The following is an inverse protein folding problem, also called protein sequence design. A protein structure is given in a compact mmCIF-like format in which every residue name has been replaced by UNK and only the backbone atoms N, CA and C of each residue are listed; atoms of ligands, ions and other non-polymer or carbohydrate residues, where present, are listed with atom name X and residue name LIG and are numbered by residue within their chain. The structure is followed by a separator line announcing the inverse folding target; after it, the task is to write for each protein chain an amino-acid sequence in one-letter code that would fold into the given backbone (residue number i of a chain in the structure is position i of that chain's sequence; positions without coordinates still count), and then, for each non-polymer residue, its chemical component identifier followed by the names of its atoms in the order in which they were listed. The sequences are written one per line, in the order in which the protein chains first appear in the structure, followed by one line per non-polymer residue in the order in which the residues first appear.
data_IF_131735216873
#
_entry.id   IF_131735216873
#
_cell.length_a   1.000
_cell.length_b   1.000
_cell.length_c   1.000
_cell.angle_alpha   90.00
_cell.angle_beta   90.00
_cell.angle_gamma   90.00
#
_symmetry.space_group_name_H-M   'P 1'
#
loop_
_entity.id
_entity.type
_entity.pdbx_description
1 polymer ?
#
# COMPACT_ATOMS: atom_id res chain seq x y z
N UNK A 1 27.66 22.13 -32.44
CA UNK A 1 28.42 21.84 -31.42
C UNK A 1 28.28 22.97 -30.13
N UNK A 2 27.34 23.90 -30.47
CA UNK A 2 27.62 25.67 -29.35
C UNK A 2 26.08 25.51 -28.94
N UNK A 3 25.10 24.39 -29.35
CA UNK A 3 23.59 24.30 -28.63
C UNK A 3 23.80 23.41 -27.56
N UNK A 4 24.42 22.31 -27.53
CA UNK A 4 24.26 21.65 -26.20
C UNK A 4 25.11 22.45 -24.70
N UNK A 5 25.55 23.14 -24.88
CA UNK A 5 26.36 23.26 -23.72
C UNK A 5 25.40 24.46 -23.15
N UNK A 6 24.72 25.11 -23.79
CA UNK A 6 23.78 26.44 -23.15
C UNK A 6 22.75 26.01 -22.52
N UNK A 7 22.27 24.59 -22.29
CA UNK A 7 20.91 23.53 -21.28
C UNK A 7 21.52 23.20 -19.93
N UNK A 8 22.62 23.04 -20.04
CA UNK A 8 23.80 22.71 -18.83
C UNK A 8 23.91 24.28 -18.19
N UNK A 9 24.19 25.21 -18.28
CA UNK A 9 24.36 26.46 -18.15
C UNK A 9 23.36 27.61 -17.05
N UNK A 10 22.21 26.97 -17.55
CA UNK A 10 20.87 27.50 -17.05
C UNK A 10 20.17 26.52 -16.26
N UNK A 11 20.98 25.34 -15.83
CA UNK A 11 20.81 24.40 -15.02
C UNK A 11 21.80 24.80 -13.65
N UNK A 12 23.01 25.70 -13.86
CA UNK A 12 23.66 26.15 -12.49
C UNK A 12 23.09 26.98 -11.53
N UNK A 13 21.95 27.72 -11.25
CA UNK A 13 21.91 28.77 -10.61
C UNK A 13 20.71 28.44 -9.50
N UNK A 14 21.70 27.72 -9.00
CA UNK A 14 20.40 27.67 -7.33
C UNK A 14 20.26 26.36 -6.43
N UNK A 15 20.87 25.42 -6.49
CA UNK A 15 20.60 24.33 -5.41
C UNK A 15 21.25 24.83 -4.30
N UNK A 16 20.74 25.53 -3.41
CA UNK A 16 20.78 25.50 -1.88
C UNK A 16 20.05 24.45 -1.60
N UNK A 17 20.90 23.63 -0.82
CA UNK A 17 20.06 22.18 -0.05
C UNK A 17 19.06 22.94 0.98
N UNK A 18 17.95 22.62 0.10
CA UNK A 18 16.88 23.06 1.04
C UNK A 18 16.91 21.95 2.60
N UNK A 19 16.93 22.53 3.65
CA UNK A 19 17.17 21.44 4.92
C UNK A 19 15.87 20.91 5.11
N UNK A 20 15.63 19.62 4.75
CA UNK A 20 14.46 18.67 4.86
C UNK A 20 14.18 18.02 6.54
N UNK A 21 13.01 18.07 6.94
CA UNK A 21 12.13 17.37 7.62
C UNK A 21 13.24 16.16 8.80
N UNK A 22 13.77 15.59 7.74
CA UNK A 22 14.71 14.33 8.13
C UNK A 22 15.97 15.09 8.71
N UNK A 23 16.45 15.76 8.06
CA UNK A 23 17.59 16.51 8.28
C UNK A 23 17.50 16.98 9.75
N UNK A 24 16.66 17.89 10.33
CA UNK A 24 16.23 18.95 11.22
C UNK A 24 15.80 17.47 12.04
N UNK A 25 15.26 16.57 12.14
CA UNK A 25 14.95 15.83 13.17
C UNK A 25 16.72 14.63 13.48
N UNK A 26 17.07 15.16 12.90
CA UNK A 26 18.48 13.93 12.92
C UNK A 26 19.02 14.98 13.97
N UNK A 27 19.31 16.35 13.83
CA UNK A 27 20.36 17.12 14.23
C UNK A 27 19.69 16.96 15.36
N UNK A 28 18.04 16.91 15.90
CA UNK A 28 17.47 17.13 16.87
C UNK A 28 17.97 15.73 17.77
N UNK A 29 17.70 14.33 17.30
CA UNK A 29 18.27 13.11 17.76
C UNK A 29 19.29 13.12 18.21
N UNK A 30 20.74 13.87 17.70
CA UNK A 30 22.08 14.28 18.21
C UNK A 30 22.49 14.86 18.82
N UNK A 31 21.09 15.63 19.83
CA UNK A 31 21.25 16.94 20.53
C UNK A 31 22.05 18.25 20.02
N UNK A 32 22.24 18.33 18.78
CA UNK A 32 22.55 19.66 17.98
C UNK A 32 21.56 20.66 17.49
N UNK A 33 20.85 21.03 19.24
CA UNK A 33 19.35 21.44 19.05
C UNK A 33 19.28 23.01 18.94
N UNK A 34 20.49 23.58 18.41
CA UNK A 34 20.65 25.04 18.13
C UNK A 34 20.62 24.73 16.52
N UNK A 35 21.11 23.75 15.79
CA UNK A 35 20.87 23.54 14.17
C UNK A 35 19.66 22.89 14.26
N UNK A 36 19.02 22.19 14.56
CA UNK A 36 17.65 21.65 14.48
C UNK A 36 16.42 22.96 15.04
N UNK A 37 16.88 23.54 15.38
CA UNK A 37 15.65 25.15 16.09
C UNK A 37 15.74 25.71 14.74
N UNK A 38 17.28 25.99 13.91
CA UNK A 38 17.50 26.63 13.19
C UNK A 38 16.43 25.78 11.96
N UNK A 39 16.93 24.73 11.86
CA UNK A 39 16.17 24.14 11.14
C UNK A 39 14.39 24.13 10.97
N UNK A 40 14.14 23.70 12.09
CA UNK A 40 12.51 23.84 11.80
C UNK A 40 12.05 25.28 11.91
N UNK A 41 12.54 26.27 12.31
CA UNK A 41 12.32 27.21 12.54
C UNK A 41 12.38 27.55 10.62
N UNK A 42 12.74 27.33 9.62
CA UNK A 42 12.84 27.31 8.16
C UNK A 42 11.41 26.53 7.93
N UNK A 43 11.39 25.28 8.01
CA UNK A 43 10.20 24.31 7.60
C UNK A 43 9.10 24.91 8.63
N UNK A 44 8.97 25.15 9.45
CA UNK A 44 7.97 25.04 10.46
C UNK A 44 6.70 26.62 9.64
N UNK A 45 6.96 27.00 8.65
CA UNK A 45 5.83 27.83 8.31
C UNK A 45 4.51 27.08 7.08
N UNK A 46 5.93 25.79 6.50
CA UNK A 46 4.83 25.22 5.93
C UNK A 46 4.48 23.56 5.59
N UNK A 47 5.35 23.31 6.91
CA UNK A 47 5.13 21.88 7.55
C UNK A 47 4.72 21.97 9.15
N UNK A 48 3.60 20.96 9.12
CA UNK A 48 2.89 20.75 10.50
C UNK A 48 3.85 20.39 11.88
N UNK A 49 4.57 19.17 11.21
CA UNK A 49 5.38 18.37 12.08
C UNK A 49 6.67 19.41 12.23
N UNK A 50 7.33 20.33 11.46
CA UNK A 50 8.13 21.42 11.83
C UNK A 50 7.95 22.25 12.58
N UNK A 51 6.35 22.58 12.37
CA UNK A 51 5.76 23.51 13.38
C UNK A 51 5.76 23.17 15.03
N UNK A 52 5.09 21.83 14.69
CA UNK A 52 5.10 21.21 16.19
C UNK A 52 6.14 20.86 17.25
N UNK A 53 7.43 20.53 16.21
CA UNK A 53 8.65 20.13 16.90
C UNK A 53 9.32 21.27 17.47
N UNK A 54 9.20 22.66 16.37
CA UNK A 54 9.65 24.20 16.87
C UNK A 54 8.90 24.60 18.08
N UNK A 55 7.49 23.79 17.98
CA UNK A 55 6.95 24.84 19.77
C UNK A 55 7.25 23.87 20.93
N UNK A 56 7.25 22.14 20.77
CA UNK A 56 8.48 21.28 21.52
C UNK A 56 9.83 22.15 21.95
N UNK A 57 10.49 22.59 21.40
CA UNK A 57 11.54 23.06 21.12
C UNK A 57 11.44 24.74 22.48
N UNK A 58 10.75 25.17 21.88
CA UNK A 58 10.60 26.86 22.58
C UNK A 58 9.67 26.15 24.14
N UNK A 59 8.91 25.16 24.11
CA UNK A 59 8.19 24.59 25.40
C UNK A 59 9.67 24.51 26.43
N UNK A 60 10.85 23.81 26.04
CA UNK A 60 11.47 22.63 26.62
C UNK A 60 13.01 23.81 26.97
N UNK A 61 13.01 24.73 25.87
CA UNK A 61 14.19 25.51 25.94
C UNK A 61 15.22 25.36 25.11
N UNK A 62 15.21 23.99 23.90
CA UNK A 62 16.35 22.85 23.46
C UNK A 62 16.41 24.22 22.09
N UNK A 63 18.02 23.93 22.06
CA UNK A 63 18.25 25.39 21.51
C UNK A 63 18.26 26.56 20.89
N UNK A 64 17.16 27.34 22.06
CA UNK A 64 16.66 28.82 21.90
C UNK A 64 15.99 28.93 23.37
N UNK A 65 15.75 30.14 23.39
CA UNK A 65 15.17 30.47 24.99
C UNK A 65 14.01 30.03 25.39
N UNK A 66 13.69 29.58 26.67
CA UNK A 66 12.50 28.86 26.83
C UNK A 66 10.79 29.86 26.49
N UNK A 67 9.94 29.86 26.15
CA UNK A 67 8.98 30.59 25.93
C UNK A 67 7.88 29.65 25.70
N UNK A 68 6.64 29.30 26.45
CA UNK A 68 5.66 29.57 26.41
C UNK A 68 5.05 29.84 25.39
N UNK A 69 4.71 31.13 25.42
CA UNK A 69 3.94 32.27 24.36
C UNK A 69 4.37 32.06 23.00
N UNK A 70 5.65 31.62 22.50
CA UNK A 70 6.21 31.20 21.20
C UNK A 70 5.72 29.69 21.39
N UNK A 71 5.88 28.46 22.20
CA UNK A 71 5.14 27.30 22.37
C UNK A 71 3.97 27.44 21.56
N UNK A 72 3.21 27.74 22.35
CA UNK A 72 1.55 27.92 22.03
C UNK A 72 1.25 28.41 20.63
N UNK A 73 2.10 29.77 20.20
CA UNK A 73 1.99 30.15 18.58
C UNK A 73 2.22 29.00 18.04
N UNK A 74 2.92 27.99 18.07
CA UNK A 74 3.39 27.16 17.27
C UNK A 74 3.04 26.16 17.17
N UNK A 75 2.50 25.48 18.39
CA UNK A 75 1.20 24.41 18.36
C UNK A 75 -0.13 24.85 17.58
N UNK A 76 -0.22 26.24 17.73
CA UNK A 76 -1.90 26.82 16.91
C UNK A 76 -1.77 26.42 15.20
N UNK A 77 -0.15 26.92 15.08
CA UNK A 77 0.14 26.62 13.80
C UNK A 77 0.39 25.78 12.53
N UNK A 78 0.57 24.92 13.57
CA UNK A 78 0.94 23.20 13.43
C UNK A 78 -0.53 22.78 13.41
N UNK A 79 -1.06 22.90 14.77
CA UNK A 79 -2.86 22.89 14.35
C UNK A 79 -3.44 23.09 12.88
N UNK A 80 -2.97 24.40 12.76
CA UNK A 80 -3.88 25.10 11.47
C UNK A 80 -3.19 24.81 10.30
N UNK A 81 -2.18 24.23 9.93
CA UNK A 81 -1.71 23.60 9.17
C UNK A 81 -2.39 22.08 8.74
N UNK A 82 -2.19 20.96 9.74
CA UNK A 82 -3.09 20.42 9.61
C UNK A 82 -4.66 20.31 9.31
N UNK A 83 -5.17 21.23 10.35
CA UNK A 83 -6.57 21.41 9.59
C UNK A 83 -6.97 22.42 8.23
N UNK A 84 -5.77 22.27 8.12
CA UNK A 84 -6.70 23.41 6.46
C UNK A 84 -5.61 22.74 5.34
N UNK A 85 -4.97 21.38 5.60
CA UNK A 85 -4.60 20.31 4.99
C UNK A 85 -5.98 19.53 5.07
N UNK A 86 -6.66 18.95 6.10
CA UNK A 86 -7.96 18.00 6.73
C UNK A 86 -9.11 18.84 5.41
N UNK A 87 -8.99 20.62 5.69
CA UNK A 87 -10.07 20.83 5.62
C UNK A 87 -10.46 20.60 3.74
N UNK A 88 -9.49 20.79 2.77
CA UNK A 88 -8.96 20.45 1.70
C UNK A 88 -9.65 18.68 1.43
N UNK A 89 -9.21 17.81 2.01
CA UNK A 89 -9.81 16.44 2.05
C UNK A 89 -11.21 16.43 1.36
N UNK A 90 -11.08 15.17 0.36
CA UNK A 90 -12.50 14.97 -0.01
C UNK A 90 -13.45 14.24 1.01
N UNK A 91 -12.61 13.32 1.86
CA UNK A 91 -12.85 12.64 2.92
C UNK A 91 -13.56 13.34 4.21
N UNK A 92 -13.69 14.99 4.08
CA UNK A 92 -14.26 15.25 5.30
C UNK A 92 -15.40 15.83 4.69
N UNK A 93 -15.45 16.42 3.38
CA UNK A 93 -16.65 16.62 2.78
C UNK A 93 -17.79 15.56 3.03
N UNK A 94 -17.36 14.72 2.20
CA UNK A 94 -17.91 13.15 2.82
C UNK A 94 -18.63 12.83 3.98
N UNK A 95 -17.59 12.72 4.92
CA UNK A 95 -18.40 13.10 6.68
C UNK A 95 -18.93 13.80 7.06
N UNK A 96 -18.86 15.21 6.45
CA UNK A 96 -19.76 16.37 6.88
C UNK A 96 -21.43 16.07 6.32
N UNK A 97 -21.18 15.75 4.93
CA UNK A 97 -22.18 15.26 4.39
C UNK A 97 -23.56 13.96 4.57
N UNK A 98 -22.42 13.39 5.46
CA UNK A 98 -22.88 11.95 5.77
C UNK A 98 -23.33 12.34 7.39
N UNK A 99 -22.89 13.19 8.21
CA UNK A 99 -23.42 13.87 9.45
C UNK A 99 -24.67 14.57 9.18
N UNK A 100 -24.70 15.27 7.76
CA UNK A 100 -26.05 16.16 7.93
C UNK A 100 -27.06 14.95 7.32
N UNK A 101 -26.93 14.13 6.85
CA UNK A 101 -27.81 12.79 6.21
C UNK A 101 -28.44 12.25 7.59
N UNK A 102 -27.02 12.27 8.58
CA UNK A 102 -27.70 11.21 9.83
C UNK A 102 -28.46 12.49 10.58
N UNK A 103 -28.62 13.59 10.42
CA UNK A 103 -29.23 14.53 11.37
C UNK A 103 -30.38 14.55 10.86
N UNK A 104 -31.01 14.14 9.69
CA UNK A 104 -32.14 14.21 8.79
C UNK A 104 -33.07 12.78 8.80
N UNK A 105 -32.49 11.84 9.79
CA UNK A 105 -33.34 10.73 10.15
C UNK A 105 -33.91 10.70 11.22
N UNK A 106 -35.36 10.30 11.46
CA UNK A 106 -36.04 10.02 12.57
C UNK A 106 -35.03 9.36 14.03
N UNK A 107 -35.03 9.95 15.23
CA UNK A 107 -34.24 9.82 16.31
C UNK A 107 -35.32 8.44 16.50
N UNK A 108 -34.54 7.43 17.24
CA UNK A 108 -34.84 6.09 17.30
C UNK A 108 -34.24 6.30 19.31
N UNK A 109 -35.72 6.13 20.10
CA UNK A 109 -35.42 6.17 21.63
C UNK A 109 -34.69 4.74 22.43
N UNK A 110 -33.27 4.63 21.19
CA UNK A 110 -32.76 3.41 21.65
C UNK A 110 -31.23 3.18 21.31
N UNK A 111 -30.32 4.01 21.94
CA UNK A 111 -28.83 4.13 21.81
C UNK A 111 -28.33 3.14 20.65
N UNK A 112 -28.34 2.18 21.00
CA UNK A 112 -27.72 0.78 20.41
C UNK A 112 -28.17 1.13 18.74
N UNK A 113 -29.98 1.26 18.62
CA UNK A 113 -30.13 1.12 17.40
C UNK A 113 -29.73 2.92 16.95
N UNK A 114 -29.74 3.52 17.53
CA UNK A 114 -29.66 5.01 17.06
C UNK A 114 -27.79 4.93 16.89
N UNK A 115 -27.10 3.81 17.46
CA UNK A 115 -25.61 3.81 16.82
C UNK A 115 -25.46 3.29 15.59
N UNK A 116 -26.06 1.96 15.13
CA UNK A 116 -26.15 1.01 14.24
C UNK A 116 -26.72 2.15 13.39
N UNK A 117 -27.59 2.84 13.47
CA UNK A 117 -27.92 3.90 12.23
C UNK A 117 -27.05 4.43 11.92
N UNK A 118 -26.30 4.96 12.57
CA UNK A 118 -25.02 6.11 12.35
C UNK A 118 -24.08 5.05 11.62
N UNK A 119 -23.52 4.07 12.41
CA UNK A 119 -22.78 3.55 11.31
C UNK A 119 -23.56 2.97 10.00
N UNK A 120 -24.64 2.29 9.28
CA UNK A 120 -25.19 2.45 8.24
C UNK A 120 -24.96 3.30 7.33
N UNK A 121 -25.28 4.45 8.06
CA UNK A 121 -25.28 6.06 6.99
C UNK A 121 -24.09 6.46 6.82
N UNK A 122 -23.10 5.96 7.78
CA UNK A 122 -22.15 6.46 7.31
C UNK A 122 -20.68 5.94 7.00
N UNK A 123 -21.24 4.56 6.92
CA UNK A 123 -20.34 3.29 6.57
C UNK A 123 -19.37 3.55 7.37
N UNK A 124 -19.54 3.04 8.27
CA UNK A 124 -17.91 3.12 9.68
C UNK A 124 -17.94 1.75 9.97
N UNK A 125 -17.21 1.14 8.69
CA UNK A 125 -16.72 -0.12 8.94
C UNK A 125 -15.50 0.15 8.87
N UNK A 126 -14.58 -1.06 9.90
CA UNK A 126 -13.64 -1.20 9.77
C UNK A 126 -12.43 -1.64 9.03
N UNK A 127 -12.50 -1.12 7.56
CA UNK A 127 -11.82 -2.31 6.43
C UNK A 127 -10.58 -1.36 6.50
N UNK A 128 -9.44 -2.53 5.88
CA UNK A 128 -8.33 -1.47 5.78
C UNK A 128 -7.41 -2.14 4.48
N UNK A 129 -6.50 -1.70 4.02
CA UNK A 129 -5.76 -2.22 2.41
C UNK A 129 -5.31 -3.60 3.22
N UNK A 130 -5.62 -4.72 2.38
CA UNK A 130 -4.32 -5.61 2.46
C UNK A 130 -3.19 -5.90 2.44
N UNK A 131 -3.37 -5.71 0.37
CA UNK A 131 -2.72 -5.12 -0.52
C UNK A 131 -2.65 -4.00 -1.19
N UNK A 132 -1.96 -2.98 -2.52
CA UNK A 132 -2.58 -2.63 -3.21
C UNK A 132 -4.15 -2.30 -3.67
N UNK A 133 -4.77 -1.30 -3.37
CA UNK A 133 -6.18 -1.02 -4.41
C UNK A 133 -5.70 -0.60 -5.47
N UNK A 134 -5.61 -0.55 -6.68
CA UNK A 134 -5.29 -0.33 -8.12
C UNK A 134 -6.47 -0.31 -9.18
N UNK A 135 -6.16 0.62 -9.83
CA UNK A 135 -6.61 0.61 -10.92
C UNK A 135 -5.86 1.14 -12.34
N UNK A 136 -5.31 -0.28 -13.46
CA UNK A 136 -4.51 0.34 -14.32
C UNK A 136 -5.56 0.76 -15.43
N UNK A 137 -6.13 1.44 -16.35
CA UNK A 137 -6.61 1.54 -17.39
C UNK A 137 -5.64 0.87 -18.39
N UNK A 138 -4.83 1.13 -19.03
CA UNK A 138 -3.33 0.75 -19.85
C UNK A 138 -2.73 -0.50 -19.31
N UNK A 139 -2.45 -1.71 -19.09
CA UNK A 139 -1.77 -2.91 -19.33
C UNK A 139 -1.57 -3.49 -20.52
N UNK A 140 -0.18 -3.39 -21.21
CA UNK A 140 -0.25 -3.72 -21.71
C UNK A 140 1.20 -5.32 -22.26
N UNK A 141 0.57 -5.94 -22.52
CA UNK A 141 1.68 -7.58 -22.46
C UNK A 141 2.53 -7.00 -23.89
N UNK A 142 3.24 -7.77 -23.83
CA UNK A 142 4.34 -7.41 -24.97
C UNK A 142 4.63 -9.17 -25.99
N UNK A 143 4.19 -10.11 -25.23
CA UNK A 143 3.70 -11.39 -25.55
C UNK A 143 2.45 -11.55 -26.47
N UNK A 144 2.88 -12.25 -26.86
CA UNK A 144 1.60 -12.57 -28.22
C UNK A 144 0.55 -13.86 -27.77
N UNK A 145 1.10 -14.63 -27.14
CA UNK A 145 -0.03 -15.59 -26.41
C UNK A 145 -0.88 -15.38 -25.39
N UNK A 146 -1.82 -14.96 -25.87
CA UNK A 146 -3.08 -14.86 -24.38
C UNK A 146 -3.69 -16.66 -25.50
N UNK A 147 -4.55 -17.25 -24.69
CA UNK A 147 -4.83 -18.86 -24.59
C UNK A 147 -5.98 -17.60 -24.96
N UNK A 148 -7.47 -18.35 -25.99
CA UNK A 148 -8.08 -18.12 -26.21
C UNK A 148 -9.11 -18.47 -24.80
N UNK A 149 -10.13 -17.73 -24.34
CA UNK A 149 -11.03 -17.42 -23.26
C UNK A 149 -12.81 -17.80 -23.66
N UNK A 150 -12.75 -18.63 -23.28
CA UNK A 150 -14.49 -18.66 -23.58
C UNK A 150 -14.69 -18.08 -25.30
N UNK A 151 -13.80 -18.86 -25.96
CA UNK A 151 -13.66 -18.42 -27.41
C UNK A 151 -13.50 -16.99 -28.11
N UNK A 152 -13.18 -16.25 -26.79
CA UNK A 152 -12.48 -15.05 -27.46
C UNK A 152 -11.38 -14.51 -27.20
N UNK A 153 -10.83 -14.00 -28.46
CA UNK A 153 -9.42 -13.85 -28.43
C UNK A 153 -9.04 -12.46 -27.70
N UNK A 154 -8.20 -12.32 -26.67
CA UNK A 154 -7.76 -11.71 -25.84
C UNK A 154 -6.48 -10.59 -26.74
N UNK A 155 -6.89 -9.35 -26.70
CA UNK A 155 -5.65 -8.49 -27.28
C UNK A 155 -4.53 -7.89 -26.50
N UNK A 156 -3.69 -7.51 -26.26
CA UNK A 156 -2.52 -6.67 -25.80
C UNK A 156 -2.57 -5.75 -24.76
N UNK A 157 -3.56 -5.53 -25.05
CA UNK A 157 -3.84 -4.29 -23.96
C UNK A 157 -5.55 -4.73 -22.97
N UNK A 158 -4.97 -4.48 -22.03
CA UNK A 158 -6.40 -4.70 -20.94
C UNK A 158 -6.21 -3.98 -19.72
N UNK A 159 -6.95 -3.54 -19.51
CA UNK A 159 -7.25 -2.95 -18.17
C UNK A 159 -7.35 -4.15 -16.78
N UNK A 160 -6.35 -3.77 -15.89
CA UNK A 160 -5.88 -4.31 -14.85
C UNK A 160 -6.41 -3.80 -13.37
N UNK A 161 -7.06 -4.49 -12.58
CA UNK A 161 -7.78 -4.18 -11.44
C UNK A 161 -7.37 -4.92 -10.03
N UNK A 162 -7.08 -4.34 -9.06
CA UNK A 162 -7.00 -5.08 -7.67
C UNK A 162 -7.97 -4.65 -6.81
N UNK A 163 -8.54 -4.93 -6.25
CA UNK A 163 -9.60 -4.84 -4.57
C UNK A 163 -8.78 -5.67 -3.47
N UNK A 164 -8.27 -5.12 -2.30
CA UNK A 164 -7.65 -5.81 -1.61
C UNK A 164 -8.03 -5.09 -0.13
N UNK A 165 -8.82 -6.25 0.71
CA UNK A 165 -8.88 -5.51 1.96
C UNK A 165 -8.98 -7.02 3.15
N UNK A 166 -8.73 -5.79 4.72
CA UNK A 166 -8.20 -6.75 5.38
C UNK A 166 -9.63 -6.35 6.82
N UNK A 167 -9.58 -7.04 7.45
CA UNK A 167 -10.65 -6.94 8.71
C UNK A 167 -9.97 -7.80 10.10
N UNK A 168 -9.72 -6.65 11.13
CA UNK A 168 -8.99 -7.56 12.23
C UNK A 168 -10.33 -7.13 13.12
N UNK A 169 -10.59 -8.62 13.56
CA UNK A 169 -11.56 -9.34 13.93
C UNK A 169 -11.36 -9.28 15.79
N UNK A 170 -10.13 -9.86 16.09
CA UNK A 170 -9.87 -9.93 17.63
C UNK A 170 -8.40 -9.53 17.32
N UNK A 171 -7.84 -9.39 19.12
CA UNK A 171 -6.69 -9.39 18.90
C UNK A 171 -6.29 -9.94 20.50
N UNK A 172 -5.05 -10.25 20.86
CA UNK A 172 -4.48 -10.85 22.32
C UNK A 172 -5.07 -12.06 23.03
N UNK A 173 -5.58 -12.95 22.40
CA UNK A 173 -6.37 -13.90 23.00
C UNK A 173 -5.06 -14.56 23.98
N UNK A 174 -4.10 -14.92 23.44
CA UNK A 174 -2.92 -15.41 24.67
C UNK A 174 -1.90 -14.69 24.93
N UNK A 175 -2.23 -13.35 25.21
CA UNK A 175 -1.32 -12.59 25.35
C UNK A 175 -0.06 -12.24 24.97
N UNK A 176 -0.19 -12.56 23.45
CA UNK A 176 1.52 -12.39 22.73
C UNK A 176 1.30 -10.80 21.80
N UNK A 177 0.19 -10.51 21.96
CA UNK A 177 0.27 -9.26 21.16
C UNK A 177 -0.53 -9.23 20.25
N UNK A 178 -0.53 -10.46 19.36
CA UNK A 178 -1.13 -11.10 18.24
C UNK A 178 -2.57 -10.52 18.04
N UNK A 179 -2.53 -10.67 16.47
CA UNK A 179 -3.57 -10.13 15.97
C UNK A 179 -3.94 -11.03 14.99
N UNK A 180 -5.60 -11.14 14.94
CA UNK A 180 -6.25 -12.22 13.88
C UNK A 180 -7.02 -11.20 12.89
N UNK A 181 -6.83 -11.54 11.79
CA UNK A 181 -7.09 -11.04 10.40
C UNK A 181 -7.91 -11.87 9.57
N UNK A 182 -9.32 -11.62 8.67
CA UNK A 182 -9.43 -12.01 7.73
C UNK A 182 -9.24 -11.09 6.48
N UNK A 183 -8.81 -11.59 5.50
CA UNK A 183 -8.21 -10.80 4.02
C UNK A 183 -8.97 -11.02 2.93
N UNK A 184 -9.18 -10.18 1.76
CA UNK A 184 -9.97 -10.88 0.96
C UNK A 184 -9.21 -10.02 -0.70
N UNK A 185 -8.76 -10.31 -1.57
CA UNK A 185 -7.52 -9.79 -2.63
C UNK A 185 -8.21 -10.53 -4.04
N UNK A 186 -9.06 -9.63 -4.87
CA UNK A 186 -9.39 -9.86 -6.17
C UNK A 186 -8.55 -8.93 -6.94
N UNK A 187 -8.09 -9.89 -7.84
CA UNK A 187 -6.95 -9.15 -9.52
C UNK A 187 -8.06 -9.35 -9.98
N UNK A 188 -8.20 -8.93 -10.93
CA UNK A 188 -9.18 -8.44 -12.45
C UNK A 188 -8.42 -8.38 -13.90
N UNK A 189 -8.70 -9.09 -14.89
CA UNK A 189 -7.90 -8.48 -15.97
C UNK A 189 -8.98 -8.10 -16.83
N UNK A 190 -9.07 -7.50 -17.38
CA UNK A 190 -10.06 -6.90 -18.09
C UNK A 190 -9.76 -6.72 -19.93
N UNK A 191 -10.56 -7.17 -20.65
CA UNK A 191 -10.25 -6.91 -21.73
C UNK A 191 -11.32 -5.69 -22.15
N UNK A 192 -11.07 -4.38 -21.65
CA UNK A 192 -11.98 -2.99 -21.82
C UNK A 192 -11.85 -3.09 -23.46
N UNK A 193 -10.68 -2.79 -24.08
CA UNK A 193 -10.77 -2.05 -25.12
C UNK A 193 -10.92 -3.42 -26.41
N UNK A 194 -11.59 -4.46 -25.99
CA UNK A 194 -12.13 -5.96 -27.19
C UNK A 194 -13.69 -4.96 -27.29
N UNK A 195 -14.06 -5.56 -28.55
CA UNK A 195 -16.27 -5.18 -28.85
C UNK A 195 -16.87 -5.13 -27.86
N UNK A 196 -16.45 -6.89 -27.56
CA UNK A 196 -17.79 -7.32 -25.91
C UNK A 196 -16.82 -7.14 -24.75
N UNK A 197 -16.11 -6.39 -24.33
CA UNK A 197 -15.42 -5.84 -23.19
C UNK A 197 -15.54 -7.07 -21.81
N UNK A 198 -14.69 -8.34 -22.47
CA UNK A 198 -15.01 -9.27 -21.61
C UNK A 198 -13.97 -9.64 -20.63
N UNK A 199 -14.20 -10.12 -19.04
CA UNK A 199 -13.08 -10.42 -18.55
C UNK A 199 -12.59 -11.54 -18.68
N UNK A 200 -11.45 -11.44 -18.80
CA UNK A 200 -10.61 -12.09 -19.27
C UNK A 200 -9.89 -13.34 -18.15
N UNK A 201 -9.39 -12.99 -17.07
CA UNK A 201 -10.02 -13.51 -15.81
C UNK A 201 -9.63 -13.08 -14.35
N UNK A 202 -10.69 -13.28 -13.31
CA UNK A 202 -10.76 -12.89 -12.38
C UNK A 202 -9.97 -13.95 -10.91
N UNK A 203 -8.83 -13.23 -9.99
CA UNK A 203 -9.03 -14.60 -9.21
C UNK A 203 -9.04 -14.22 -7.61
N UNK A 204 -10.03 -14.65 -7.16
CA UNK A 204 -10.02 -14.65 -5.90
C UNK A 204 -9.07 -15.38 -4.82
N UNK A 205 -9.10 -14.17 -3.57
CA UNK A 205 -8.15 -14.94 -2.88
C UNK A 205 -8.33 -14.72 -1.49
N UNK A 206 -9.47 -15.30 -0.44
CA UNK A 206 -9.29 -15.18 0.68
C UNK A 206 -8.42 -15.88 1.48
N UNK A 207 -8.10 -15.10 2.71
CA UNK A 207 -6.92 -15.37 3.64
C UNK A 207 -7.38 -14.98 4.93
N UNK A 208 -7.41 -16.32 6.04
CA UNK A 208 -6.88 -16.14 7.74
C UNK A 208 -5.64 -16.35 7.63
N UNK A 209 -5.52 -15.21 9.00
CA UNK A 209 -4.08 -15.02 9.42
C UNK A 209 -4.04 -14.92 10.77
N UNK A 210 -3.04 -14.93 11.46
CA UNK A 210 -2.38 -14.26 12.64
C UNK A 210 -1.45 -13.66 12.49
N UNK A 211 -1.03 -12.36 13.00
CA UNK A 211 0.25 -11.42 13.10
C UNK A 211 0.76 -11.75 14.17
N UNK A 212 2.10 -12.10 14.45
CA UNK A 212 2.52 -12.08 15.73
C UNK A 212 3.44 -10.68 15.94
N UNK A 213 3.57 -9.62 16.67
CA UNK A 213 4.56 -8.86 17.12
C UNK A 213 5.52 -9.61 17.81
N UNK A 214 7.28 -9.57 16.87
CA UNK A 214 8.39 -9.97 17.48
C UNK A 214 9.45 -9.06 18.34
N UNK A 215 9.03 -7.40 17.76
CA UNK A 215 10.37 -6.59 18.23
C UNK A 215 9.30 -5.13 18.98
N UNK A 216 9.46 -3.83 19.84
CA UNK A 216 9.05 -3.02 19.65
C UNK A 216 10.78 -2.22 18.83
N UNK A 217 9.62 -0.93 19.13
CA UNK A 217 10.45 -0.21 18.80
C UNK A 217 11.93 0.23 19.33
N UNK A 218 12.04 0.14 20.41
CA UNK A 218 12.95 0.46 22.02
C UNK A 218 14.44 -1.05 21.47
N UNK A 219 13.71 -2.08 20.99
CA UNK A 219 14.86 -3.34 21.00
C UNK A 219 15.93 -3.01 19.53
N UNK A 220 15.68 -2.52 18.50
CA UNK A 220 16.61 -2.54 17.66
C UNK A 220 16.28 -3.67 16.44
N UNK A 221 15.22 -4.81 16.96
CA UNK A 221 15.16 -5.84 16.29
C UNK A 221 15.02 -6.02 14.98
N UNK A 222 16.00 -6.61 14.09
CA UNK A 222 15.27 -6.74 13.02
C UNK A 222 14.17 -7.31 12.43
N UNK A 223 14.15 -8.52 13.01
CA UNK A 223 12.34 -9.23 12.54
C UNK A 223 11.50 -8.21 13.48
N UNK A 224 10.20 -7.88 12.85
CA UNK A 224 9.23 -7.08 12.87
C UNK A 224 8.27 -7.85 13.31
N UNK A 225 7.82 -8.96 12.58
CA UNK A 225 6.43 -9.58 13.15
C UNK A 225 6.68 -11.27 12.23
N UNK A 226 5.90 -12.41 12.75
CA UNK A 226 5.61 -13.27 12.23
C UNK A 226 4.16 -13.63 11.93
N UNK A 227 3.74 -13.93 10.88
CA UNK A 227 2.23 -13.90 9.91
C UNK A 227 2.24 -15.49 9.92
N UNK A 228 1.57 -16.08 10.33
CA UNK A 228 0.96 -17.12 9.55
C UNK A 228 -0.73 -17.88 9.79
N UNK A 229 -1.00 -18.13 8.48
CA UNK A 229 -2.44 -18.51 8.04
C UNK A 229 -2.55 -19.57 7.27
N UNK A 230 -3.69 -19.48 6.68
CA UNK A 230 -4.63 -20.48 5.97
C UNK A 230 -5.03 -19.96 4.56
N UNK A 231 -5.33 -19.50 3.32
CA UNK A 231 -5.38 -19.24 2.08
C UNK A 231 -6.03 -20.35 1.37
N UNK A 232 -7.06 -19.50 0.30
CA UNK A 232 -7.50 -20.54 -0.59
C UNK A 232 -6.76 -19.40 -1.66
N UNK A 233 -6.72 -19.62 -2.99
CA UNK A 233 -6.70 -18.90 -4.01
C UNK A 233 -7.82 -19.54 -5.20
N UNK A 234 -8.46 -18.96 -5.55
CA UNK A 234 -9.18 -19.49 -7.10
C UNK A 234 -9.63 -18.88 -8.14
N UNK A 235 -10.02 -19.35 -9.74
CA UNK A 235 -10.39 -18.15 -10.57
C UNK A 235 -11.71 -18.06 -10.70
N UNK A 236 -12.99 -18.86 -10.11
CA UNK A 236 -14.17 -18.88 -9.77
C UNK A 236 -14.31 -19.21 -11.21
N UNK A 237 -13.73 -20.23 -12.22
CA UNK A 237 -14.01 -20.90 -13.49
C UNK A 237 -14.79 -22.23 -13.01
N UNK A 238 -15.41 -22.88 -14.55
CA UNK A 238 -15.61 -24.15 -14.14
C UNK A 238 -15.07 -25.29 -15.49
N UNK A 239 -14.71 -26.37 -15.22
CA UNK A 239 -14.09 -27.19 -16.18
C UNK A 239 -13.07 -26.92 -16.19
N UNK A 240 -12.19 -27.05 -17.73
CA UNK A 240 -11.06 -27.06 -18.32
C UNK A 240 -10.57 -25.68 -17.82
N UNK A 241 -10.80 -24.54 -17.42
CA UNK A 241 -10.32 -22.79 -17.17
C UNK A 241 -10.62 -23.22 -15.24
N UNK A 242 -10.78 -24.02 -15.10
CA UNK A 242 -10.83 -23.89 -13.69
C UNK A 242 -9.59 -24.03 -12.82
N UNK A 243 -9.26 -22.96 -11.94
CA UNK A 243 -7.97 -23.01 -11.41
C UNK A 243 -8.01 -22.96 -10.00
N UNK A 244 -7.19 -23.90 -8.89
CA UNK A 244 -8.30 -23.54 -7.90
C UNK A 244 -6.49 -24.00 -7.32
N UNK A 245 -6.56 -23.61 -5.71
CA UNK A 245 -5.20 -24.09 -4.54
C UNK A 245 -5.99 -23.99 -3.61
N UNK A 246 -5.57 -24.85 -2.44
CA UNK A 246 -5.15 -24.37 -0.71
C UNK A 246 -3.79 -24.45 -0.74
N UNK A 247 -3.74 -23.68 0.50
CA UNK A 247 -2.40 -23.32 1.03
C UNK A 247 -2.13 -22.97 2.95
N UNK A 248 -1.49 -23.68 3.32
CA UNK A 248 -1.01 -22.84 4.62
C UNK A 248 0.51 -21.88 4.46
N UNK A 249 0.48 -20.86 5.06
CA UNK A 249 2.12 -19.78 4.56
C UNK A 249 2.02 -19.23 5.85
N UNK A 250 3.84 -19.12 6.15
CA UNK A 250 4.14 -18.42 7.28
C UNK A 250 5.06 -17.25 6.41
N UNK A 251 4.83 -16.04 7.06
CA UNK A 251 5.43 -14.52 6.26
C UNK A 251 6.51 -13.64 7.39
N UNK A 252 7.70 -13.78 6.98
CA UNK A 252 8.41 -13.20 8.30
C UNK A 252 8.81 -11.76 7.91
N UNK A 253 8.31 -10.47 8.43
CA UNK A 253 8.43 -8.98 7.82
C UNK A 253 9.71 -9.10 8.56
N UNK A 254 10.45 -8.13 7.96
CA UNK A 254 11.79 -7.49 8.63
C UNK A 254 11.97 -6.03 7.82
N UNK A 255 12.63 -5.57 9.09
CA UNK A 255 13.03 -4.00 8.75
C UNK A 255 14.01 -3.32 9.01
N UNK A 256 14.81 -3.12 8.46
CA UNK A 256 16.72 -2.46 7.99
C UNK A 256 16.15 -0.62 7.50
N UNK A 257 16.56 0.18 8.24
CA UNK A 257 16.44 1.48 7.82
C UNK A 257 14.62 1.93 6.84
N UNK A 258 14.92 2.27 6.01
CA UNK A 258 13.79 2.61 5.40
C UNK A 258 13.40 1.42 4.38
N UNK A 259 14.25 0.23 4.52
CA UNK A 259 14.04 -1.51 3.92
C UNK A 259 13.10 -2.14 4.85
N UNK A 260 11.81 -2.25 4.04
CA UNK A 260 11.16 -3.41 4.53
C UNK A 260 11.22 -4.20 3.97
N UNK A 261 11.15 -5.75 3.97
CA UNK A 261 11.17 -6.47 3.60
C UNK A 261 9.97 -7.97 4.49
N UNK A 262 9.67 -9.00 3.04
CA UNK A 262 8.74 -9.84 3.78
C UNK A 262 9.31 -11.08 3.23
N UNK A 263 9.53 -11.88 3.89
CA UNK A 263 9.95 -13.60 3.02
C UNK A 263 8.23 -14.17 3.27
N UNK A 264 7.49 -14.73 2.11
CA UNK A 264 6.80 -15.46 2.76
C UNK A 264 7.05 -16.92 2.25
N UNK A 265 6.23 -17.71 2.67
CA UNK A 265 6.57 -19.07 2.55
C UNK A 265 5.05 -19.74 2.31
N UNK A 266 4.88 -20.96 1.60
CA UNK A 266 3.70 -21.38 1.63
C UNK A 266 3.68 -23.29 1.09
N UNK A 267 2.89 -24.06 1.77
CA UNK A 267 2.80 -25.45 1.83
C UNK A 267 1.63 -25.85 1.46
N UNK A 268 1.24 -26.46 -0.44
CA UNK A 268 0.24 -26.71 -1.05
C UNK A 268 -0.46 -27.32 -0.01
N UNK A 269 -1.80 -27.49 0.24
CA UNK A 269 -2.51 -28.37 0.49
C UNK A 269 -3.33 -29.36 -0.34
N UNK A 270 -3.30 -30.83 -0.25
CA UNK A 270 -3.94 -31.31 -1.38
C UNK A 270 -4.84 -31.49 -1.85
N UNK A 271 -5.92 -31.37 -2.84
CA UNK A 271 -6.83 -30.94 -3.31
C UNK A 271 -7.87 -32.42 -3.53
N UNK A 272 -9.19 -32.14 -3.68
CA UNK A 272 -9.73 -33.81 -3.72
C UNK A 272 -9.76 -33.45 -5.60
N UNK A 273 -9.42 -33.18 -6.49
CA UNK A 273 -9.89 -32.36 -7.66
C UNK A 273 -8.72 -31.58 -8.23
N UNK A 274 -7.64 -31.63 -8.48
CA UNK A 274 -6.05 -30.79 -8.80
C UNK A 274 -6.20 -30.39 -10.36
N UNK A 275 -7.37 -29.09 -10.58
CA UNK A 275 -6.98 -28.39 -11.90
C UNK A 275 -5.54 -28.02 -12.08
N UNK A 276 -4.81 -27.83 -11.48
CA UNK A 276 -3.36 -27.03 -12.01
C UNK A 276 -2.14 -27.76 -11.20
N UNK A 277 -2.08 -29.44 -11.06
CA UNK A 277 -1.04 -29.71 -10.82
C UNK A 277 0.55 -29.42 -11.12
N UNK A 278 0.49 -29.04 -12.29
CA UNK A 278 1.86 -28.69 -11.91
C UNK A 278 2.35 -26.94 -11.38
N UNK A 279 1.00 -26.51 -10.92
CA UNK A 279 1.32 -24.91 -10.06
C UNK A 279 2.76 -24.90 -8.95
N UNK A 280 2.75 -25.59 -8.05
CA UNK A 280 3.86 -25.37 -7.49
C UNK A 280 5.28 -25.66 -8.20
N UNK A 281 5.47 -26.28 -9.05
CA UNK A 281 6.84 -26.87 -9.79
C UNK A 281 7.00 -25.31 -10.65
N UNK A 282 5.93 -24.53 -10.54
CA UNK A 282 5.84 -22.98 -11.40
C UNK A 282 6.06 -21.68 -10.51
N UNK A 283 5.70 -21.32 -9.56
CA UNK A 283 5.12 -20.80 -8.49
C UNK A 283 6.43 -20.53 -7.28
N UNK A 284 6.53 -22.24 -7.40
CA UNK A 284 7.99 -22.14 -6.30
C UNK A 284 7.11 -22.33 -4.60
N UNK A 285 7.41 -22.43 -3.44
CA UNK A 285 7.21 -22.24 -1.93
C UNK A 285 6.98 -21.03 -1.46
N UNK A 286 6.82 -19.77 -2.18
CA UNK A 286 7.40 -18.67 -1.35
C UNK A 286 7.74 -17.39 -2.74
N UNK A 287 7.34 -15.68 -1.72
CA UNK A 287 7.89 -15.08 -2.72
C UNK A 287 9.21 -14.24 -1.51
N UNK A 288 9.65 -13.23 -1.94
CA UNK A 288 10.45 -12.49 -1.26
C UNK A 288 10.01 -11.28 -1.91
N UNK A 289 9.63 -10.19 -0.63
CA UNK A 289 9.06 -8.60 -1.17
C UNK A 289 10.07 -7.69 -0.65
N UNK A 290 10.36 -6.78 -1.43
CA UNK A 290 11.18 -5.54 -0.79
C UNK A 290 10.48 -4.27 -1.09
N UNK A 291 10.61 -3.24 -0.37
CA UNK A 291 9.78 -2.03 -0.06
C UNK A 291 10.49 -1.29 0.49
N UNK A 292 10.64 -0.40 -0.57
CA UNK A 292 11.40 1.08 -0.21
C UNK A 292 10.73 2.32 -0.21
N UNK A 293 10.29 2.85 0.82
CA UNK A 293 9.80 4.40 1.10
C UNK A 293 10.78 5.27 1.09
N UNK A 294 10.67 6.66 0.00
CA UNK A 294 11.50 7.24 -0.19
C UNK A 294 11.03 8.75 -0.08
N UNK A 295 10.77 9.55 0.88
CA UNK A 295 9.84 10.62 0.45
C UNK A 295 8.36 10.46 0.44
N UNK A 296 8.28 10.76 -0.92
CA UNK A 296 6.79 10.37 -1.49
C UNK A 296 6.75 9.38 -2.26
N UNK A 297 7.76 8.86 -3.00
CA UNK A 297 7.74 7.57 -3.40
C UNK A 297 7.77 6.20 -2.46
N UNK A 298 7.44 5.01 -3.14
CA UNK A 298 7.59 4.10 -2.97
C UNK A 298 7.89 3.00 -4.01
N UNK A 299 8.78 2.18 -4.12
CA UNK A 299 9.42 1.03 -4.45
C UNK A 299 8.87 -0.07 -3.89
N UNK A 300 7.97 -0.72 -4.80
CA UNK A 300 8.14 -2.27 -4.55
C UNK A 300 8.31 -3.05 -5.29
N UNK A 301 8.98 -4.77 -4.69
CA UNK A 301 9.50 -5.20 -5.68
C UNK A 301 8.99 -6.70 -4.89
N UNK A 302 8.77 -7.34 -5.56
CA UNK A 302 8.30 -9.27 -5.51
C UNK A 302 8.48 -9.91 -6.29
N UNK A 303 10.06 -10.92 -5.45
CA UNK A 303 10.25 -11.82 -6.40
C UNK A 303 9.97 -13.19 -6.18
N UNK A 304 9.56 -14.08 -6.63
CA UNK A 304 9.04 -15.93 -7.18
C UNK A 304 10.13 -16.49 -7.66
N UNK A 305 10.68 -17.56 -6.95
CA UNK A 305 11.75 -18.76 -7.63
C UNK A 305 11.16 -19.93 -7.47
N UNK A 306 11.03 -21.25 -8.15
CA UNK A 306 10.92 -22.37 -8.07
C UNK A 306 12.26 -23.24 -8.17
N UNK A 307 13.37 -22.18 -8.12
CA UNK A 307 14.48 -23.11 -8.19
C UNK A 307 14.86 -24.52 -9.14
N UNK A 308 14.04 -23.97 -10.03
CA UNK A 308 14.13 -25.53 -10.87
C UNK A 308 14.31 -24.78 -12.27
N UNK A 309 13.52 -23.40 -12.44
CA UNK A 309 13.91 -23.12 -13.77
C UNK A 309 13.00 -21.87 -14.01
N UNK A 310 11.88 -21.86 -13.40
CA UNK A 310 10.55 -20.64 -13.64
C UNK A 310 10.47 -20.10 -12.59
N UNK A 311 10.51 -18.57 -12.54
CA UNK A 311 10.12 -17.84 -11.36
C UNK A 311 9.33 -15.93 -12.05
N UNK A 312 9.31 -15.36 -11.24
CA UNK A 312 8.70 -13.50 -11.73
C UNK A 312 9.54 -12.76 -10.97
N UNK A 313 9.63 -11.44 -11.80
CA UNK A 313 9.13 -10.42 -10.73
C UNK A 313 8.32 -9.64 -11.04
N UNK A 314 7.45 -8.81 -10.50
CA UNK A 314 6.89 -7.65 -10.28
C UNK A 314 7.43 -6.60 -9.44
N UNK A 315 7.42 -5.47 -10.27
CA UNK A 315 7.74 -4.07 -9.96
C UNK A 315 7.17 -3.13 -9.71
N UNK A 316 6.47 -2.53 -8.59
CA UNK A 316 5.72 -1.50 -8.54
C UNK A 316 6.35 0.05 -7.82
N UNK A 317 5.85 1.06 -8.87
CA UNK A 317 6.18 2.28 -7.92
C UNK A 317 4.68 2.65 -7.96
N UNK A 318 4.52 3.62 -7.04
CA UNK A 318 4.03 4.90 -6.38
C UNK A 318 4.22 6.29 -5.69
N UNK A 319 3.84 7.00 -6.20
CA UNK A 319 3.84 8.10 -6.05
C UNK A 319 2.57 9.51 -5.79
N UNK A 320 2.18 10.29 -5.00
CA UNK A 320 0.95 10.64 -4.78
C UNK A 320 0.56 11.74 -5.70
N UNK A 321 -0.15 11.59 -6.71
CA UNK A 321 -0.87 12.54 -7.18
C UNK A 321 -0.92 13.82 -6.63
N UNK A 322 -0.50 15.11 -7.31
CA UNK A 322 -0.19 16.35 -6.78
C UNK A 322 -2.16 16.72 -6.62
N UNK A 323 -1.52 17.79 -5.29
CA UNK A 323 -3.00 17.98 -4.53
C UNK A 323 -3.51 16.91 -3.89
N UNK A 324 -2.99 15.69 -3.60
CA UNK A 324 -4.15 14.53 -2.95
C UNK A 324 -2.92 13.65 -2.55
N UNK A 325 -2.96 12.94 -0.94
CA UNK A 325 -2.18 12.00 0.29
C UNK A 325 -2.91 11.03 -0.23
N UNK A 326 -4.02 10.90 -0.84
CA UNK A 326 -4.57 9.10 -0.72
C UNK A 326 -5.07 8.56 -1.73
N UNK A 327 -4.46 9.66 -2.73
CA UNK A 327 -4.48 9.05 -4.38
C UNK A 327 -3.29 9.13 -4.94
N UNK A 328 -2.60 7.78 -5.57
CA UNK A 328 -1.33 7.51 -5.92
C UNK A 328 -1.01 7.49 -7.20
N UNK A 329 -0.71 8.05 -8.22
CA UNK A 329 -0.09 7.01 -9.36
C UNK A 329 0.90 5.56 -9.55
N UNK A 330 0.56 5.10 -10.06
CA UNK A 330 0.81 3.77 -9.85
C UNK A 330 1.53 3.20 -11.30
N UNK A 331 2.34 2.59 -11.42
CA UNK A 331 3.38 1.93 -12.67
C UNK A 331 3.50 0.45 -12.21
N UNK A 332 3.20 -0.36 -12.81
CA UNK A 332 3.63 -1.43 -12.54
C UNK A 332 4.21 -2.65 -13.96
N UNK A 333 4.97 -3.06 -13.42
CA UNK A 333 5.99 -4.30 -14.80
C UNK A 333 5.99 -5.42 -13.87
N UNK A 334 5.82 -6.67 -14.73
CA UNK A 334 5.81 -7.76 -14.11
C UNK A 334 6.47 -8.83 -15.80
N UNK A 335 7.15 -9.60 -14.95
CA UNK A 335 7.81 -10.01 -15.99
C UNK A 335 8.27 -12.02 -15.20
N UNK A 336 7.92 -12.95 -15.81
CA UNK A 336 7.61 -13.79 -15.42
C UNK A 336 6.48 -15.30 -15.37
N UNK A 337 6.44 -16.03 -14.56
CA UNK A 337 5.27 -16.96 -14.45
C UNK A 337 4.01 -16.68 -13.01
N UNK A 338 2.88 -17.14 -13.17
CA UNK A 338 2.34 -17.06 -12.32
C UNK A 338 1.15 -15.04 -11.94
N UNK A 339 1.45 -14.82 -13.15
CA UNK A 339 1.02 -13.33 -13.03
C UNK A 339 -0.62 -13.55 -12.39
N UNK A 340 -1.34 -14.51 -12.65
CA UNK A 340 -2.70 -14.97 -12.88
C UNK A 340 -2.83 -16.70 -12.67
N UNK A 341 -4.22 -16.87 -12.47
CA UNK A 341 -4.17 -18.74 -11.61
C UNK A 341 -4.31 -18.73 -13.73
N UNK A 342 -5.21 -18.69 -13.94
CA UNK A 342 -5.34 -19.54 -15.55
C UNK A 342 -3.51 -19.37 -16.28
N UNK A 343 -2.83 -17.85 -16.14
CA UNK A 343 -1.63 -17.81 -16.65
C UNK A 343 -0.31 -18.41 -16.27
N UNK A 344 -0.87 -19.23 -15.35
CA UNK A 344 0.38 -19.50 -14.09
C UNK A 344 1.59 -20.22 -14.72
N UNK A 345 1.55 -21.19 -16.00
CA UNK A 345 2.62 -21.61 -16.59
C UNK A 345 2.92 -21.28 -17.83
N UNK A 346 2.14 -19.86 -18.38
CA UNK A 346 2.22 -18.65 -19.07
C UNK A 346 3.57 -17.39 -18.84
N UNK A 347 4.61 -17.81 -19.44
CA UNK A 347 5.48 -16.75 -19.59
C UNK A 347 5.34 -15.23 -19.41
N UNK A 348 4.88 -14.08 -19.00
CA UNK A 348 4.25 -12.98 -19.14
C UNK A 348 5.81 -11.74 -19.11
N UNK A 349 5.37 -10.79 -20.09
CA UNK A 349 6.55 -9.45 -19.62
C UNK A 349 5.21 -8.43 -19.84
N UNK A 350 4.55 -7.35 -19.32
CA UNK A 350 3.47 -6.58 -19.06
C UNK A 350 3.96 -5.67 -17.92
N UNK A 351 3.64 -4.04 -19.27
CA UNK A 351 3.54 -2.71 -18.01
C UNK A 351 2.41 -2.36 -17.72
N UNK A 352 1.59 -1.62 -16.70
CA UNK A 352 0.89 -1.23 -16.23
C UNK A 352 0.61 0.29 -15.75
N UNK A 353 -0.01 1.41 -16.25
CA UNK A 353 -0.02 2.62 -15.64
C UNK A 353 -1.62 2.71 -15.38
N UNK A 354 -1.84 2.91 -13.94
CA UNK A 354 -2.84 4.09 -13.73
C UNK A 354 -2.60 4.36 -12.30
N UNK A 355 -3.78 4.24 -11.64
CA UNK A 355 -3.82 4.70 -10.47
C UNK A 355 -4.35 4.04 -9.21
N UNK A 356 -3.77 4.39 -7.57
CA UNK A 356 -4.10 3.49 -6.62
C UNK A 356 -4.87 4.28 -5.64
N UNK A 357 -5.62 3.63 -4.62
CA UNK A 357 -5.73 4.25 -3.25
C UNK A 357 -4.96 3.85 -1.93
N UNK A 358 -4.87 2.39 -2.63
CA UNK A 358 -3.68 2.07 -1.47
C UNK A 358 -2.48 1.61 -2.05
N UNK A 359 -0.93 1.51 -0.82
CA UNK A 359 0.34 1.36 -1.73
C UNK A 359 0.69 0.37 -0.34
#
# INVERSE_FOLDING_TARGET
MILRLLVITLLALSLKASVTFDEANLLYARDEYKKAFEAFSLLAKDDADAAYMLAKMYEQGEGCEKSEEKAQEWYKASAHIYYEQAKHSPLRNVQKHQKEIFKTLDRVDNNQTQETLRQFVQSLYNFKAHNANYFLPFSYRYDDNYDEVNGHEAGKVETEFQVSLKYDFAANFFKLREIYSVAYTQKSFWQSYKESAFIRESNYSPEFFVTFPTSSQDDGGFLKGIRVGVAHQSNGRGAEYERSWNYVNASLFFQYDILLCELKLWARLPDATDYNPELIDTIGHGYFRIAVPYKKHLFDMKIMNNFNSKGSIEFNYTHPVSSRDDLFFYMKFFNGYGESLIDYDNHIKKVGIGFSISR
#
